data_IF_748979624315
#
_entry.id   IF_748979624315
#
_cell.length_a   1.000
_cell.length_b   1.000
_cell.length_c   1.000
_cell.angle_alpha   90.00
_cell.angle_beta   90.00
_cell.angle_gamma   90.00
#
_symmetry.space_group_name_H-M   'P 1'
#
loop_
_entity.id
_entity.type
_entity.pdbx_description
1 polymer ?
#
# COMPACT_ATOMS: atom_id res chain seq x y z
N UNK A 1 0.79 5.17 -9.31
CA UNK A 1 0.74 3.55 -9.13
C UNK A 1 0.29 3.10 -8.40
N UNK A 2 0.28 3.41 -6.96
CA UNK A 2 -0.33 2.91 -6.49
C UNK A 2 -2.43 2.42 -6.65
N UNK A 3 -3.19 3.77 -7.24
CA UNK A 3 -4.16 3.30 -7.15
C UNK A 3 -4.16 2.39 -8.27
N UNK A 4 -3.59 2.36 -9.66
CA UNK A 4 -3.98 1.32 -10.67
C UNK A 4 -3.74 -0.13 -10.21
N UNK A 5 -2.97 -0.28 -9.29
CA UNK A 5 -2.97 -1.84 -8.38
C UNK A 5 -3.88 -1.80 -8.00
N UNK A 6 -3.85 -0.82 -6.85
CA UNK A 6 -5.42 -1.41 -6.02
C UNK A 6 -6.95 -1.62 -7.01
N UNK A 7 -7.01 -1.04 -7.90
CA UNK A 7 -7.78 -1.75 -8.80
C UNK A 7 -7.86 -2.35 -9.99
N UNK A 8 -6.37 -2.76 -10.14
CA UNK A 8 -6.38 -4.63 -10.59
C UNK A 8 -6.54 -5.66 -9.46
N UNK A 9 -6.80 -5.08 -8.56
CA UNK A 9 -6.73 -5.82 -7.05
C UNK A 9 -7.78 -6.33 -7.10
N UNK A 10 -8.92 -5.13 -6.94
CA UNK A 10 -10.08 -5.32 -6.58
C UNK A 10 -10.17 -4.59 -5.00
N UNK A 11 -9.45 -3.91 -4.47
CA UNK A 11 -9.09 -3.07 -3.55
C UNK A 11 -8.02 -4.66 -2.60
N UNK A 12 -7.61 -5.40 -2.91
CA UNK A 12 -6.85 -6.21 -2.24
C UNK A 12 -5.61 -5.79 -1.60
N UNK A 13 -5.03 -5.22 -2.40
CA UNK A 13 -3.76 -4.43 -1.92
C UNK A 13 -3.70 -3.54 -0.84
N UNK A 14 -4.82 -2.99 -0.60
CA UNK A 14 -4.89 -1.85 0.19
C UNK A 14 -4.79 -2.28 1.56
N UNK A 15 -5.86 -3.59 1.96
CA UNK A 15 -6.05 -4.37 2.38
C UNK A 15 -4.50 -5.47 3.52
N UNK A 16 -4.24 -5.82 2.36
CA UNK A 16 -2.97 -6.64 2.55
C UNK A 16 -1.81 -5.75 2.82
N UNK A 17 -1.48 -4.44 2.68
CA UNK A 17 -0.60 -3.72 2.90
C UNK A 17 -1.23 -3.30 4.18
N UNK A 18 -1.98 -3.07 5.09
CA UNK A 18 -2.57 -2.97 6.35
C UNK A 18 -2.43 -3.91 7.67
N UNK A 19 -2.63 -5.03 6.86
CA UNK A 19 -2.71 -6.22 7.52
C UNK A 19 -1.18 -6.52 8.00
N UNK A 20 -0.33 -6.36 6.86
CA UNK A 20 1.02 -6.45 7.14
C UNK A 20 1.36 -5.65 8.53
N UNK A 21 0.91 -4.04 7.69
CA UNK A 21 1.46 -3.28 8.82
C UNK A 21 0.75 -3.34 10.48
N UNK A 22 -0.36 -3.76 10.26
CA UNK A 22 -1.03 -4.32 11.92
C UNK A 22 -0.10 -5.46 12.53
N UNK A 23 0.64 -6.20 11.49
CA UNK A 23 1.24 -7.42 12.44
C UNK A 23 3.32 -6.93 12.60
N UNK A 24 3.24 -5.76 12.39
CA UNK A 24 4.74 -5.23 13.06
C UNK A 24 5.19 -5.66 11.85
N UNK A 25 5.17 -5.15 10.77
CA UNK A 25 5.94 -5.46 9.11
C UNK A 25 6.81 -4.12 8.83
N UNK A 26 7.83 -4.04 8.63
CA UNK A 26 8.21 -2.39 8.58
C UNK A 26 8.08 -2.48 6.60
N UNK A 27 7.84 -1.41 6.26
CA UNK A 27 7.61 -1.17 4.75
C UNK A 27 8.57 -2.17 3.97
N UNK A 28 9.59 -2.21 4.49
CA UNK A 28 10.90 -3.18 2.90
C UNK A 28 10.13 -4.51 3.42
N UNK A 29 9.87 -4.90 4.42
CA UNK A 29 9.41 -6.36 4.61
C UNK A 29 8.31 -6.36 4.10
N UNK A 30 7.15 -5.44 4.08
CA UNK A 30 5.90 -5.65 2.99
C UNK A 30 6.33 -5.38 1.50
N UNK A 31 7.15 -4.57 1.08
CA UNK A 31 7.37 -4.80 -0.26
C UNK A 31 8.65 -6.23 -0.45
N UNK A 32 9.43 -6.62 -0.04
CA UNK A 32 9.88 -8.16 -0.28
C UNK A 32 8.97 -8.88 -0.10
N UNK A 33 7.71 -9.19 0.57
CA UNK A 33 6.14 -9.62 0.48
C UNK A 33 5.71 -9.88 -0.71
N UNK A 34 5.16 -8.71 -0.73
CA UNK A 34 4.39 -8.50 -1.80
C UNK A 34 5.04 -8.69 -3.13
N UNK A 35 6.62 -8.50 -3.21
CA UNK A 35 7.81 -9.11 -4.79
C UNK A 35 7.02 -10.80 -4.52
N UNK A 36 7.11 -11.52 -4.03
CA UNK A 36 7.27 -12.55 -3.30
C UNK A 36 5.99 -13.41 -3.93
N UNK A 37 5.10 -12.54 -2.94
CA UNK A 37 3.63 -13.60 -2.75
C UNK A 37 2.41 -13.09 -4.09
N UNK A 38 2.76 -11.89 -5.13
CA UNK A 38 2.12 -11.21 -6.15
C UNK A 38 2.95 -11.19 -7.52
N UNK A 39 4.40 -11.81 -7.22
CA UNK A 39 5.27 -12.26 -8.29
C UNK A 39 4.45 -12.77 -9.94
N UNK A 40 3.87 -13.63 -9.74
CA UNK A 40 2.79 -14.39 -10.58
C UNK A 40 1.94 -13.38 -11.39
N UNK A 41 1.21 -12.51 -10.47
CA UNK A 41 0.48 -11.68 -10.84
C UNK A 41 0.78 -10.15 -11.78
N UNK A 42 1.94 -9.96 -11.65
CA UNK A 42 2.54 -8.95 -11.59
C UNK A 42 4.16 -8.77 -12.04
N UNK A 43 4.69 -9.79 -12.70
CA UNK A 43 6.30 -10.21 -13.02
C UNK A 43 7.21 -8.99 -13.28
N UNK A 44 6.57 -8.01 -13.81
CA UNK A 44 7.76 -6.82 -13.98
C UNK A 44 8.15 -6.02 -12.31
N UNK A 45 7.29 -6.35 -11.49
CA UNK A 45 7.22 -4.95 -10.29
C UNK A 45 8.53 -5.97 -9.39
N UNK A 46 9.70 -4.86 -9.02
CA UNK A 46 10.63 -5.72 -8.23
C UNK A 46 10.63 -4.95 -6.95
N UNK A 47 11.67 -5.02 -5.61
CA UNK A 47 11.50 -4.87 -4.40
C UNK A 47 11.06 -2.84 -4.65
N UNK A 48 11.68 -2.42 -5.26
CA UNK A 48 12.04 -0.64 -5.42
C UNK A 48 10.49 -0.45 -5.97
N UNK A 49 9.81 -1.14 -7.04
CA UNK A 49 8.53 -0.71 -7.61
C UNK A 49 7.62 -1.08 -6.66
N UNK A 50 7.59 -2.04 -5.51
CA UNK A 50 6.81 -2.36 -4.41
C UNK A 50 7.23 -1.11 -3.51
N UNK A 51 8.06 -0.73 -3.21
CA UNK A 51 8.79 0.14 -1.76
C UNK A 51 7.95 1.42 -2.73
N UNK A 52 8.03 1.86 -3.45
CA UNK A 52 7.54 3.11 -4.10
C UNK A 52 5.68 2.99 -4.25
N UNK A 53 4.68 2.04 -4.52
CA UNK A 53 3.48 1.61 -4.05
C UNK A 53 3.49 1.88 -2.84
N UNK A 54 4.07 1.18 -1.95
CA UNK A 54 3.45 1.64 -0.59
C UNK A 54 3.74 2.92 -0.10
N UNK A 55 4.97 3.35 -0.09
CA UNK A 55 5.08 5.39 -0.40
C UNK A 55 3.60 5.77 -0.75
N UNK A 56 3.26 5.91 -1.80
CA UNK A 56 2.25 6.57 -2.46
C UNK A 56 1.32 5.93 -1.46
N UNK A 57 0.67 4.83 -0.92
CA UNK A 57 -0.45 4.43 -0.23
C UNK A 57 -0.27 5.13 1.10
N UNK A 58 1.17 5.06 1.98
CA UNK A 58 1.64 5.99 3.22
C UNK A 58 0.88 7.66 3.10
N UNK A 59 1.31 7.77 1.79
CA UNK A 59 0.82 9.35 1.26
C UNK A 59 -1.06 9.57 1.68
N UNK A 60 -1.21 8.46 0.90
CA UNK A 60 -2.93 9.12 0.75
C UNK A 60 -3.81 8.98 2.04
N UNK A 61 -3.06 7.76 2.45
CA UNK A 61 -3.88 7.50 3.91
C UNK A 61 -3.42 8.78 4.87
N UNK A 62 -2.18 9.49 4.70
CA UNK A 62 -1.95 10.65 5.55
C UNK A 62 -2.90 11.85 5.07
N UNK A 63 -3.40 11.83 3.77
CA UNK A 63 -4.28 12.73 3.69
C UNK A 63 -5.55 12.79 3.51
N UNK A 64 -5.88 11.51 4.34
CA UNK A 64 -7.21 11.09 4.13
C UNK A 64 -7.59 11.13 5.70
N UNK A 65 -6.13 10.88 6.56
CA UNK A 65 -6.67 11.68 7.78
C UNK A 65 -6.83 12.86 8.20
N UNK A 66 -5.79 13.87 7.45
CA UNK A 66 -6.04 15.64 7.98
C UNK A 66 -7.17 15.93 7.86
N UNK A 67 -8.06 15.59 6.56
CA UNK A 67 -9.24 15.93 5.81
C UNK A 67 -10.41 15.84 7.08
N UNK A 68 -10.54 14.33 7.85
CA UNK A 68 -11.73 14.23 9.01
C UNK A 68 -11.43 14.91 9.63
N UNK A 69 -10.33 15.08 10.09
CA UNK A 69 -9.98 15.89 10.83
C UNK A 69 -10.20 17.48 11.53
N UNK A 70 -10.05 17.74 10.36
CA UNK A 70 -10.29 19.37 10.08
C UNK A 70 -11.93 19.70 9.77
N UNK A 71 -12.72 18.66 9.31
CA UNK A 71 -14.18 18.02 9.10
C UNK A 71 -14.90 18.58 10.94
N UNK A 72 -14.24 17.61 11.19
CA UNK A 72 -15.11 17.54 12.63
C UNK A 72 -14.57 18.70 13.30
N UNK A 73 -13.85 19.17 13.38
CA UNK A 73 -13.50 20.79 14.29
C UNK A 73 -14.34 21.64 13.85
N UNK A 74 -14.72 21.72 12.44
CA UNK A 74 -15.12 22.61 11.83
C UNK A 74 -17.23 22.53 12.52
#
# INVERSE_FOLDING_TARGET
>A
MFEYYEKLTGGTLSGYISELTLKGHSDNEIAMLLGVCWSYLFSGLGWFEWSQIIAEYRQMQRRQQAFPREFVKA
#
